data_IF_644733574508
#
_entry.id   IF_644733574508
#
_cell.length_a   1.000
_cell.length_b   1.000
_cell.length_c   1.000
_cell.angle_alpha   90.00
_cell.angle_beta   90.00
_cell.angle_gamma   90.00
#
_symmetry.space_group_name_H-M   'P 1'
#
loop_
_entity.id
_entity.type
_entity.pdbx_description
1 polymer ?
#
# COMPACT_ATOMS: atom_id res chain seq x y z
N UNK A 1 -26.79 7.93 -7.30
CA UNK A 1 -26.34 7.65 -6.17
C UNK A 1 -26.13 5.75 -6.07
N UNK A 2 -27.06 5.29 -6.59
CA UNK A 2 -26.98 4.44 -7.06
C UNK A 2 -26.29 3.60 -8.23
N UNK A 3 -25.61 4.17 -8.83
CA UNK A 3 -24.44 3.66 -10.48
C UNK A 3 -23.30 3.60 -9.21
N UNK A 4 -22.52 4.63 -8.22
CA UNK A 4 -21.67 4.58 -7.55
C UNK A 4 -21.16 2.87 -7.16
N UNK A 5 -22.51 3.30 -6.43
CA UNK A 5 -22.37 1.32 -6.08
C UNK A 5 -22.79 0.22 -6.50
N UNK A 6 -23.19 0.35 -8.15
CA UNK A 6 -23.07 -0.81 -9.01
C UNK A 6 -22.08 -0.98 -9.63
N UNK A 7 -20.70 0.01 -9.59
CA UNK A 7 -19.75 -0.57 -10.38
C UNK A 7 -19.01 -1.44 -10.10
N UNK A 8 -19.15 -2.56 -10.92
CA UNK A 8 -18.38 -3.87 -10.20
C UNK A 8 -17.26 -3.89 -9.98
N UNK A 9 -16.29 -3.19 -11.05
CA UNK A 9 -14.70 -2.50 -11.27
C UNK A 9 -14.21 -2.11 -9.69
N UNK A 10 -15.31 -1.24 -9.10
CA UNK A 10 -15.26 -0.34 -8.23
C UNK A 10 -15.19 -1.49 -7.20
N UNK A 11 -16.49 -2.16 -7.04
CA UNK A 11 -16.76 -2.94 -5.68
C UNK A 11 -15.54 -4.09 -5.68
N UNK A 12 -15.27 -4.56 -6.62
CA UNK A 12 -13.53 -5.54 -6.41
C UNK A 12 -12.65 -4.47 -6.30
N UNK A 13 -12.27 -3.80 -6.41
CA UNK A 13 -11.23 -2.86 -5.96
C UNK A 13 -11.46 -2.46 -4.29
N UNK A 14 -12.48 -2.25 -3.76
CA UNK A 14 -12.78 -1.47 -2.75
C UNK A 14 -12.91 -2.83 -1.64
N UNK A 15 -13.27 -3.96 -2.05
CA UNK A 15 -13.26 -5.05 -1.50
C UNK A 15 -11.37 -5.49 -1.01
N UNK A 16 -11.15 -5.73 -2.26
CA UNK A 16 -9.66 -6.34 -2.28
C UNK A 16 -9.09 -5.58 -1.33
N UNK A 17 -9.16 -4.00 -1.56
CA UNK A 17 -8.41 -2.44 -0.45
C UNK A 17 -8.69 -3.27 1.22
N UNK A 18 -9.94 -3.00 1.37
CA UNK A 18 -10.58 -3.56 2.81
C UNK A 18 -9.77 -4.94 3.16
N UNK A 19 -10.06 -5.91 2.52
CA UNK A 19 -9.66 -7.45 2.74
C UNK A 19 -8.20 -6.93 3.24
N UNK A 20 -7.42 -6.57 2.36
CA UNK A 20 -5.71 -6.38 2.48
C UNK A 20 -5.48 -5.14 3.77
N UNK A 21 -5.96 -4.69 4.03
CA UNK A 21 -6.10 -3.63 5.55
C UNK A 21 -6.34 -4.54 6.76
N UNK A 22 -7.52 -5.80 6.81
CA UNK A 22 -7.64 -6.08 7.63
C UNK A 22 -6.30 -7.37 7.79
N UNK A 23 -5.92 -7.64 6.74
CA UNK A 23 -5.20 -9.12 6.53
C UNK A 23 -3.71 -8.11 7.05
N UNK A 24 -3.72 -6.93 6.79
CA UNK A 24 -1.98 -6.58 7.28
C UNK A 24 -2.05 -6.37 8.95
N UNK A 25 -3.25 -5.50 9.49
CA UNK A 25 -3.65 -5.61 11.36
C UNK A 25 -3.63 -7.60 11.86
N UNK A 26 -3.78 -8.14 10.84
CA UNK A 26 -3.84 -9.69 11.42
C UNK A 26 -2.27 -10.69 11.52
N UNK A 27 -1.97 -10.10 10.33
CA UNK A 27 -0.74 -10.47 10.22
C UNK A 27 0.36 -9.65 11.55
N UNK A 28 0.09 -8.46 11.79
CA UNK A 28 0.70 -8.12 12.32
C UNK A 28 0.67 -8.60 13.71
N UNK A 29 -0.57 -8.57 14.03
CA UNK A 29 -1.01 -9.06 15.35
C UNK A 29 -0.40 -10.52 15.71
N UNK A 30 0.13 -11.55 14.67
CA UNK A 30 0.18 -12.91 14.73
C UNK A 30 1.82 -12.58 14.94
N UNK A 31 2.34 -11.80 14.20
CA UNK A 31 4.34 -11.94 14.51
C UNK A 31 4.35 -10.88 15.85
N UNK A 32 3.88 -10.37 16.16
CA UNK A 32 3.99 -9.27 17.36
C UNK A 32 3.54 -9.54 18.77
N UNK A 33 2.41 -10.45 18.38
CA UNK A 33 1.27 -10.87 19.76
C UNK A 33 0.12 -9.82 20.24
N UNK A 34 0.91 -8.74 19.24
CA UNK A 34 -0.36 -7.33 19.85
C UNK A 34 -1.20 -6.55 18.96
N UNK A 35 -2.26 -6.16 19.01
CA UNK A 35 -3.12 -5.84 18.06
C UNK A 35 -3.00 -4.26 17.95
N UNK A 36 -1.57 -4.03 16.92
CA UNK A 36 -1.78 -2.35 16.57
C UNK A 36 -2.79 -1.51 15.24
N UNK A 37 -3.83 -0.87 16.14
CA UNK A 37 -4.56 -0.49 15.00
C UNK A 37 -4.18 0.87 14.01
N UNK A 38 -3.14 1.32 14.67
CA UNK A 38 -1.99 2.45 13.99
C UNK A 38 -1.81 1.70 12.42
N UNK A 39 -1.97 0.54 12.12
CA UNK A 39 -1.23 -0.13 11.14
C UNK A 39 -2.65 0.57 9.73
N UNK A 40 -3.55 0.81 10.38
CA UNK A 40 -4.78 0.68 9.29
C UNK A 40 -4.47 2.13 8.75
N UNK A 41 -4.06 3.61 9.66
CA UNK A 41 -3.90 4.26 9.26
C UNK A 41 -2.20 4.97 8.64
N UNK A 42 -1.22 3.71 9.05
CA UNK A 42 0.16 3.80 8.64
C UNK A 42 0.40 3.02 7.02
N UNK A 43 1.33 3.70 6.16
CA UNK A 43 1.25 3.82 4.95
C UNK A 43 2.55 2.61 5.00
N UNK A 44 2.43 2.24 6.32
CA UNK A 44 3.50 0.54 6.15
C UNK A 44 2.67 -0.90 7.01
N UNK A 45 3.35 -2.11 6.62
CA UNK A 45 3.19 -3.30 6.66
C UNK A 45 2.94 -4.37 5.36
N UNK A 46 3.24 -5.73 6.28
CA UNK A 46 2.83 -6.51 5.26
C UNK A 46 1.04 -6.86 5.32
N UNK A 47 0.65 -7.00 4.03
CA UNK A 47 0.51 -7.29 2.35
C UNK A 47 0.64 -5.69 2.37
N UNK A 48 1.01 -4.66 1.28
CA UNK A 48 0.80 -3.54 0.94
C UNK A 48 -0.74 -3.52 0.26
N UNK A 49 -1.01 -2.40 1.23
CA UNK A 49 -2.61 -2.27 0.74
C UNK A 49 -2.97 -1.30 -0.85
N UNK A 50 -1.82 -0.10 -1.15
CA UNK A 50 -1.72 0.38 -2.22
C UNK A 50 -1.79 -0.14 -3.00
N UNK A 51 -0.48 -1.58 -3.34
CA UNK A 51 -0.10 -2.25 -4.47
C UNK A 51 -1.25 -3.21 -4.60
N UNK A 52 -2.33 -3.81 -3.61
CA UNK A 52 -3.81 -4.64 -4.04
C UNK A 52 -4.55 -3.66 -4.39
N UNK A 53 -4.91 -3.04 -4.11
CA UNK A 53 -6.06 -1.40 -4.45
C UNK A 53 -5.29 -1.44 -6.53
N UNK A 54 -4.33 -1.02 -6.96
CA UNK A 54 -4.32 -0.29 -8.27
C UNK A 54 -4.41 -1.54 -8.75
N UNK A 55 -3.71 -3.05 -8.28
CA UNK A 55 -3.66 -4.09 -9.23
C UNK A 55 -4.86 -4.79 -9.31
N UNK A 56 -5.96 -4.93 -8.38
CA UNK A 56 -7.12 -5.05 -8.12
C UNK A 56 -8.04 -4.26 -9.60
N UNK A 57 -7.69 -3.21 -9.61
CA UNK A 57 -8.48 -1.87 -10.25
C UNK A 57 -7.66 -2.55 -11.65
N UNK A 58 -6.35 -2.47 -12.36
CA UNK A 58 -5.88 -2.80 -13.65
C UNK A 58 -6.74 -4.11 -13.41
N UNK A 59 -6.36 -5.33 -12.89
CA UNK A 59 -7.26 -6.56 -13.14
C UNK A 59 -9.38 -6.55 -13.61
N UNK A 60 -9.26 -5.93 -12.61
CA UNK A 60 -10.63 -5.77 -12.54
C UNK A 60 -11.18 -4.85 -14.03
N UNK A 61 -10.33 -4.03 -14.64
CA UNK A 61 -10.32 -3.45 -15.92
C UNK A 61 -10.30 -4.64 -16.90
N UNK A 62 -8.97 -5.23 -16.74
CA UNK A 62 -8.98 -5.93 -17.70
C UNK A 62 -9.43 -7.11 -17.78
N UNK A 63 -9.97 -7.46 -17.18
CA UNK A 63 -11.31 -8.64 -17.49
C UNK A 63 -12.55 -8.36 -18.11
N UNK A 64 -12.75 -6.89 -17.28
CA UNK A 64 -14.21 -5.99 -17.95
C UNK A 64 -13.84 -5.67 -19.92
N UNK A 65 -12.74 -4.82 -19.67
CA UNK A 65 -13.16 -4.14 -21.14
C UNK A 65 -12.04 -4.67 -21.65
N UNK A 66 -10.49 -5.71 -21.31
CA UNK A 66 -9.76 -6.33 -22.04
C UNK A 66 -8.66 -5.52 -22.18
N UNK A 67 -7.77 -6.33 -22.32
CA UNK A 67 -6.28 -5.92 -22.23
C UNK A 67 -5.37 -4.75 -23.29
N UNK A 68 -6.41 -4.53 -24.31
CA UNK A 68 -6.50 -3.73 -25.16
C UNK A 68 -7.33 -2.40 -24.97
N UNK A 69 -7.88 -2.11 -23.81
CA UNK A 69 -8.55 -0.90 -23.80
C UNK A 69 -7.97 -0.09 -22.96
N UNK A 70 -7.89 1.13 -23.64
CA UNK A 70 -7.42 2.56 -22.82
C UNK A 70 -7.44 2.76 -21.51
N UNK A 71 -8.58 2.61 -20.90
CA UNK A 71 -8.49 2.45 -19.20
C UNK A 71 -7.79 1.31 -18.49
N UNK A 72 -7.40 0.01 -19.22
CA UNK A 72 -6.65 -0.60 -18.41
C UNK A 72 -4.85 -0.07 -18.70
N UNK A 73 -4.67 0.38 -20.00
CA UNK A 73 -3.07 1.03 -20.21
C UNK A 73 -3.26 2.26 -18.71
N UNK A 74 -3.91 2.62 -18.79
CA UNK A 74 -3.55 3.90 -18.07
C UNK A 74 -4.01 3.13 -16.45
N UNK A 75 -4.71 2.51 -16.12
CA UNK A 75 -4.37 1.53 -14.63
C UNK A 75 -3.68 1.16 -14.68
N UNK A 76 -2.95 -0.10 -15.75
CA UNK A 76 -1.65 -0.41 -15.64
C UNK A 76 -0.45 0.51 -15.24
N UNK A 77 -0.48 1.48 -15.92
CA UNK A 77 0.67 2.92 -16.21
C UNK A 77 0.61 3.66 -14.36
N UNK A 78 -1.06 3.23 -13.56
CA UNK A 78 -0.84 3.79 -12.28
C UNK A 78 -0.54 3.20 -11.34
N UNK A 79 -1.07 1.58 -11.72
CA UNK A 79 -0.41 0.68 -10.74
C UNK A 79 1.20 0.45 -10.62
N UNK A 80 1.95 0.68 -12.13
CA UNK A 80 3.36 0.57 -11.93
C UNK A 80 3.87 1.85 -11.13
N UNK A 81 3.83 3.14 -11.44
CA UNK A 81 3.51 4.13 -10.59
C UNK A 81 3.33 4.09 -8.86
N UNK A 82 2.80 3.64 -8.99
CA UNK A 82 2.23 3.72 -7.16
C UNK A 82 2.92 2.44 -6.80
N UNK A 83 2.82 0.88 -7.17
CA UNK A 83 4.05 0.08 -7.11
C UNK A 83 5.22 1.20 -6.68
N UNK A 84 6.10 1.63 -7.86
CA UNK A 84 7.54 2.17 -7.54
C UNK A 84 7.83 3.36 -6.56
N UNK A 85 6.73 4.25 -6.29
CA UNK A 85 6.86 5.27 -4.88
C UNK A 85 6.59 4.32 -3.73
N UNK A 86 5.76 3.38 -3.50
CA UNK A 86 5.52 2.23 -2.47
C UNK A 86 6.51 1.62 -2.03
N UNK A 87 7.90 1.17 -3.36
CA UNK A 87 8.79 0.31 -3.00
C UNK A 87 10.11 1.37 -2.79
N UNK A 88 10.24 2.64 -3.46
CA UNK A 88 11.33 2.71 -3.70
C UNK A 88 11.36 4.51 -3.20
N UNK A 89 10.77 5.73 -3.62
CA UNK A 89 10.94 6.98 -3.01
C UNK A 89 10.45 6.73 -1.71
N UNK A 90 9.61 6.20 -1.18
CA UNK A 90 9.13 6.02 0.02
C UNK A 90 10.12 5.94 1.29
N UNK A 91 10.40 4.37 0.66
CA UNK A 91 11.89 3.60 1.95
C UNK A 91 12.76 4.40 2.11
N UNK A 92 13.14 5.19 0.57
CA UNK A 92 14.27 6.08 0.78
C UNK A 92 14.36 7.42 1.70
N UNK A 93 13.14 8.09 1.43
CA UNK A 93 13.06 8.93 2.41
C UNK A 93 13.15 8.78 4.25
N UNK A 94 12.42 7.58 4.37
CA UNK A 94 12.03 6.80 5.55
C UNK A 94 13.86 6.39 6.31
N UNK A 95 14.31 6.27 5.34
CA UNK A 95 15.83 5.94 5.26
C UNK A 95 16.87 7.06 5.56
N UNK A 96 16.47 7.96 4.93
CA UNK A 96 17.18 9.92 4.95
C UNK A 96 16.25 10.06 6.85
N UNK A 97 15.22 9.99 6.78
CA UNK A 97 14.55 10.84 8.08
C UNK A 97 14.95 10.10 9.25
N UNK A 98 15.48 8.53 9.38
CA UNK A 98 16.02 7.99 10.21
C UNK A 98 17.43 8.31 10.25
N UNK A 99 18.20 8.73 9.32
CA UNK A 99 19.86 8.60 9.46
C UNK A 99 20.23 10.38 9.98
N UNK A 100 18.74 11.02 9.66
CA UNK A 100 18.92 12.61 10.29
C UNK A 100 18.64 12.32 11.30
N UNK A 101 17.76 11.54 11.93
CA UNK A 101 17.24 11.79 13.53
C UNK A 101 18.80 11.17 14.12
N UNK A 102 19.28 10.40 13.87
CA UNK A 102 20.78 9.51 14.58
C UNK A 102 22.03 10.64 14.59
N UNK A 103 21.85 11.13 13.20
CA UNK A 103 22.89 12.32 13.62
C UNK A 103 22.75 13.44 14.47
N UNK A 104 21.12 13.98 14.25
CA UNK A 104 20.90 14.73 15.30
C UNK A 104 21.15 14.91 16.88
N UNK A 105 20.92 13.25 17.46
CA UNK A 105 21.14 12.57 18.46
C UNK A 105 22.70 12.61 19.18
N UNK A 106 23.31 12.20 17.64
CA UNK A 106 24.77 12.21 18.07
C UNK A 106 25.44 13.30 18.11
N UNK A 107 24.98 14.39 17.52
CA UNK A 107 25.66 15.92 17.32
C UNK A 107 25.46 16.75 18.56
N UNK A 108 24.18 16.35 19.16
CA UNK A 108 23.48 17.51 20.34
C UNK A 108 23.52 16.67 21.34
N UNK A 109 24.34 15.83 22.03
CA UNK A 109 24.64 15.69 23.15
C UNK A 109 24.09 16.18 24.17
N UNK A 110 23.46 16.45 24.95
CA UNK A 110 23.48 17.61 25.92
C UNK A 110 23.20 18.77 25.78
N UNK A 111 22.49 19.10 24.58
CA UNK A 111 21.88 20.85 24.62
C UNK A 111 20.46 20.60 23.28
N UNK A 112 19.22 21.06 24.54
CA UNK A 112 18.21 20.50 23.78
C UNK A 112 17.63 21.09 22.64
N UNK A 113 18.14 20.72 21.48
CA UNK A 113 16.82 21.20 20.23
C UNK A 113 15.89 21.27 20.21
N UNK A 114 15.02 21.99 20.00
CA UNK A 114 13.89 22.28 20.29
C UNK A 114 13.52 21.95 18.29
N UNK A 115 14.04 20.77 17.65
CA UNK A 115 13.67 20.76 16.46
C UNK A 115 12.90 19.11 16.49
N UNK A 116 11.12 19.65 15.49
CA UNK A 116 10.62 18.08 15.01
C UNK A 116 10.71 17.42 14.99
N UNK A 117 11.19 16.33 15.59
CA UNK A 117 11.59 15.25 14.90
C UNK A 117 11.22 14.76 13.60
N UNK A 118 11.71 14.15 12.57
CA UNK A 118 10.81 13.74 11.08
C UNK A 118 10.43 12.53 11.62
N UNK A 119 9.03 12.59 11.27
CA UNK A 119 8.51 11.11 11.17
C UNK A 119 9.04 10.00 10.23
N UNK A 120 9.47 9.01 10.73
CA UNK A 120 9.99 7.35 10.27
C UNK A 120 8.83 6.81 9.94
N UNK A 121 8.15 7.57 8.76
CA UNK A 121 7.28 6.48 7.54
C UNK A 121 8.03 5.00 7.40
N UNK A 122 7.19 4.04 7.81
CA UNK A 122 8.39 3.09 7.35
C UNK A 122 7.46 2.70 6.34
N UNK A 123 7.96 2.84 4.68
CA UNK A 123 8.17 3.22 3.29
C UNK A 123 7.69 1.05 3.42
N UNK A 124 6.94 0.66 2.42
CA UNK A 124 7.11 -0.69 2.28
C UNK A 124 8.02 -1.46 1.32
N UNK A 125 7.97 -2.95 1.68
CA UNK A 125 9.75 -3.72 1.45
C UNK A 125 9.02 -3.95 -0.05
N UNK A 126 9.93 -3.98 -0.92
CA UNK A 126 9.29 -4.53 -2.40
C UNK A 126 9.13 -5.86 -2.36
N UNK A 127 8.76 -6.63 -1.07
CA UNK A 127 8.70 -7.72 -1.43
C UNK A 127 7.15 -7.58 -0.51
N UNK A 128 6.61 -6.94 0.04
CA UNK A 128 5.12 -6.38 0.66
C UNK A 128 4.82 -6.03 -0.74
N UNK A 129 4.94 -5.15 -1.38
CA UNK A 129 4.50 -4.32 -2.65
C UNK A 129 4.42 -5.69 -3.64
N UNK A 130 5.11 -6.28 -4.06
CA UNK A 130 4.64 -7.85 -4.90
C UNK A 130 3.42 -8.42 -4.27
N UNK A 131 4.11 -9.17 -3.05
CA UNK A 131 2.77 -9.94 -2.10
C UNK A 131 1.31 -9.24 -2.20
N UNK A 132 1.42 -7.62 -2.07
CA UNK A 132 -0.13 -6.99 -2.69
C UNK A 132 -0.55 -6.87 -4.02
N UNK A 133 0.43 -7.11 -4.64
CA UNK A 133 -0.12 -7.06 -6.04
C UNK A 133 -0.74 -8.26 -6.40
N UNK A 134 -0.12 -9.11 -6.04
CA UNK A 134 -0.63 -10.72 -6.38
C UNK A 134 -1.50 -11.12 -5.56
N UNK A 135 -2.16 -10.84 -4.69
CA UNK A 135 -3.37 -10.51 -3.57
C UNK A 135 -4.28 -9.49 -4.18
N UNK A 136 -4.13 -8.64 -4.34
CA UNK A 136 -4.71 -7.30 -5.96
C UNK A 136 -5.71 -8.66 -6.79
N UNK A 137 -4.57 -8.74 -7.71
CA UNK A 137 -4.88 -9.78 -9.14
C UNK A 137 -5.82 -10.72 -8.87
N UNK A 138 -5.43 -11.97 -7.87
CA UNK A 138 -6.07 -12.55 -6.97
C UNK A 138 -7.27 -12.31 -6.92
N UNK A 139 -7.39 -11.64 -5.94
CA UNK A 139 -8.70 -11.01 -5.55
C UNK A 139 -9.86 -10.27 -6.45
N UNK A 140 -9.00 -9.53 -7.55
CA UNK A 140 -9.95 -8.95 -9.01
C UNK A 140 -10.79 -10.04 -9.57
N UNK A 141 -9.95 -10.96 -9.50
CA UNK A 141 -10.19 -12.17 -10.58
C UNK A 141 -11.32 -13.04 -9.55
N UNK A 142 -10.98 -13.62 -8.76
CA UNK A 142 -12.37 -14.54 -7.40
C UNK A 142 -13.69 -13.33 -7.66
N UNK A 143 -13.25 -11.81 -7.48
CA UNK A 143 -14.30 -11.15 -7.41
C UNK A 143 -15.59 -10.93 -8.72
N UNK A 144 -14.92 -11.17 -9.57
CA UNK A 144 -15.08 -11.15 -11.22
C UNK A 144 -15.21 -12.48 -11.76
N UNK A 145 -15.01 -13.14 -11.76
CA UNK A 145 -15.01 -14.58 -12.04
C UNK A 145 -16.02 -15.11 -11.65
N UNK A 146 -17.00 -14.68 -10.93
CA UNK A 146 -18.13 -15.01 -10.38
C UNK A 146 -19.59 -14.66 -11.29
#
# INVERSE_FOLDING_TARGET
MNDFFANRILQATGFVWIFTQILKVLVDRARHGKLNLRLLTSAGGMPSSHSSAVCALATSIAISDGLRSTMFALAFVLALVVMYDAAGVRRAASIQARILNQIIDELFQGHPISETRLRELLGHTPIEVFVGAGLGIFGAWWWLGK
#
